data_IF_667163562711
#
_entry.id   IF_667163562711
#
_cell.length_a   1.000
_cell.length_b   1.000
_cell.length_c   1.000
_cell.angle_alpha   90.00
_cell.angle_beta   90.00
_cell.angle_gamma   90.00
#
_symmetry.space_group_name_H-M   'P 1'
#
loop_
_entity.id
_entity.type
_entity.pdbx_description
1 polymer ?
#
# COMPACT_ATOMS: atom_id res chain seq x y z
N UNK A 1 12.44 0.80 9.47
CA UNK A 1 13.77 1.20 9.93
C UNK A 1 14.37 2.30 9.28
N UNK A 2 14.78 3.58 9.89
CA UNK A 2 15.85 5.07 9.23
C UNK A 2 14.20 5.81 8.70
N UNK A 3 13.10 5.78 9.14
CA UNK A 3 12.15 6.94 9.03
C UNK A 3 12.59 8.18 8.23
N UNK A 4 13.50 8.31 7.47
CA UNK A 4 13.34 9.35 5.79
C UNK A 4 12.60 8.43 4.96
N UNK A 5 11.97 9.81 4.83
CA UNK A 5 10.79 10.15 4.06
C UNK A 5 10.98 9.56 2.55
N UNK A 6 10.55 8.66 2.01
CA UNK A 6 10.92 8.19 0.68
C UNK A 6 10.39 8.92 -0.60
N UNK A 7 10.74 9.47 -1.97
CA UNK A 7 10.33 9.83 -2.64
C UNK A 7 9.23 10.13 -3.05
N UNK A 8 8.81 8.67 -2.81
CA UNK A 8 7.51 7.82 -3.31
C UNK A 8 6.10 8.61 -2.00
N UNK A 9 6.33 8.60 -0.93
CA UNK A 9 6.25 9.31 0.12
C UNK A 9 5.04 10.30 -0.29
N UNK A 10 6.10 11.22 -0.68
CA UNK A 10 5.85 12.75 -1.20
C UNK A 10 5.04 12.82 -2.50
N UNK A 11 4.59 12.09 -3.19
CA UNK A 11 3.74 11.49 -4.26
C UNK A 11 2.21 10.99 -3.89
N UNK A 12 2.30 10.28 -2.43
CA UNK A 12 1.34 10.05 -2.07
C UNK A 12 0.31 11.02 -1.36
N UNK A 13 0.98 11.78 -0.56
CA UNK A 13 0.69 12.59 -0.24
C UNK A 13 -0.35 13.65 -0.98
N UNK A 14 0.32 14.26 -2.13
CA UNK A 14 -0.30 14.95 -3.07
C UNK A 14 -1.25 14.06 -3.50
N UNK A 15 -1.23 13.24 -3.97
CA UNK A 15 -2.41 11.91 -4.65
C UNK A 15 -3.84 11.99 -3.37
N UNK A 16 -3.31 12.13 -1.83
CA UNK A 16 -4.44 12.36 -1.15
C UNK A 16 -5.09 13.70 -0.99
N UNK A 17 -4.53 14.66 -0.93
CA UNK A 17 -4.87 15.74 -1.49
C UNK A 17 -5.52 16.06 -2.04
N UNK A 18 -5.60 15.50 -3.56
CA UNK A 18 -6.05 15.57 -4.50
C UNK A 18 -7.14 14.65 -4.25
N UNK A 19 -7.53 13.66 -3.74
CA UNK A 19 -8.72 12.71 -3.38
C UNK A 19 -9.70 13.84 -2.41
N UNK A 20 -9.15 14.12 -1.68
CA UNK A 20 -9.34 14.88 -0.64
C UNK A 20 -10.66 16.10 -1.37
N UNK A 21 -9.77 17.21 -2.25
CA UNK A 21 -9.99 18.25 -2.90
C UNK A 21 -11.31 17.52 -3.56
N UNK A 22 -11.35 16.38 -4.36
CA UNK A 22 -12.10 16.31 -5.44
C UNK A 22 -13.30 15.35 -5.00
N UNK A 23 -13.40 14.60 -3.96
CA UNK A 23 -14.17 14.21 -2.90
C UNK A 23 -14.89 14.78 -2.33
N UNK A 24 -14.17 15.68 -0.91
CA UNK A 24 -14.80 15.98 0.18
C UNK A 24 -14.92 15.07 1.28
N UNK A 25 -14.09 14.20 1.43
CA UNK A 25 -14.35 12.90 2.16
C UNK A 25 -13.12 12.93 2.84
N UNK A 26 -13.07 12.44 4.32
CA UNK A 26 -12.00 12.14 5.24
C UNK A 26 -11.11 11.41 4.25
N UNK A 27 -9.41 11.66 4.48
CA UNK A 27 -8.60 10.39 4.18
C UNK A 27 -7.38 10.14 5.09
N UNK A 28 -7.23 8.80 5.50
CA UNK A 28 -6.75 8.14 5.48
C UNK A 28 -5.64 7.44 5.52
N UNK A 29 -4.05 8.28 6.14
CA UNK A 29 -2.95 7.50 5.51
C UNK A 29 -2.17 6.66 6.38
N UNK A 30 -1.51 5.64 5.29
CA UNK A 30 -0.76 4.58 6.23
C UNK A 30 0.13 3.65 5.56
N UNK A 31 1.09 3.70 6.77
CA UNK A 31 2.57 3.73 6.43
C UNK A 31 2.55 2.07 5.40
N UNK A 32 3.07 1.91 4.59
CA UNK A 32 3.00 0.59 4.25
C UNK A 32 4.31 -0.34 4.26
N UNK A 33 5.07 0.26 4.67
CA UNK A 33 6.93 -0.04 5.14
C UNK A 33 6.19 -1.71 5.88
N UNK A 34 5.57 -2.02 6.50
CA UNK A 34 5.13 -3.17 6.95
C UNK A 34 4.78 -4.44 6.30
N UNK A 35 3.55 -3.55 5.66
CA UNK A 35 2.53 -4.58 5.01
C UNK A 35 3.45 -5.28 3.60
N UNK A 36 4.67 -4.84 3.07
CA UNK A 36 4.89 -4.62 1.64
C UNK A 36 6.20 -6.04 1.87
N UNK A 37 6.09 -6.16 2.65
CA UNK A 37 7.54 -7.42 2.74
C UNK A 37 6.44 -8.65 3.23
N UNK A 38 5.12 -8.76 4.39
CA UNK A 38 4.81 -9.63 4.37
C UNK A 38 3.76 -10.12 3.04
N UNK A 39 3.39 -9.11 2.15
CA UNK A 39 2.47 -9.02 1.07
C UNK A 39 3.14 -10.11 -0.08
N UNK A 40 4.78 -9.37 -0.42
CA UNK A 40 5.32 -10.61 -1.08
C UNK A 40 5.73 -11.63 -0.77
N UNK A 41 5.70 -12.47 0.26
CA UNK A 41 6.09 -13.42 1.08
C UNK A 41 4.50 -14.39 1.11
N UNK A 42 3.42 -13.59 0.97
CA UNK A 42 2.29 -14.33 0.73
C UNK A 42 1.79 -14.36 -0.88
N UNK A 43 1.92 -13.64 -1.10
CA UNK A 43 1.81 -13.53 -2.71
C UNK A 43 2.57 -14.46 -3.62
N UNK A 44 3.98 -15.06 -2.97
CA UNK A 44 4.58 -15.83 -3.36
C UNK A 44 4.90 -17.17 -2.82
N UNK A 45 4.19 -17.19 -1.73
CA UNK A 45 3.69 -18.43 -1.46
C UNK A 45 2.65 -18.90 -1.77
N UNK A 46 1.71 -17.71 -2.44
CA UNK A 46 0.58 -18.67 -2.87
C UNK A 46 0.83 -19.08 -4.52
N UNK A 47 1.62 -18.13 -5.24
CA UNK A 47 1.45 -18.31 -6.69
C UNK A 47 2.82 -18.48 -7.23
N UNK A 48 4.21 -18.45 -6.62
CA UNK A 48 5.56 -18.11 -7.29
C UNK A 48 5.73 -17.23 -7.79
N UNK A 49 6.81 -17.64 -8.37
CA UNK A 49 7.61 -16.37 -9.41
C UNK A 49 6.27 -15.55 -10.33
N UNK A 50 5.62 -16.65 -11.32
CA UNK A 50 5.03 -15.99 -12.05
C UNK A 50 4.07 -15.11 -11.32
N UNK A 51 3.42 -15.27 -9.98
CA UNK A 51 2.47 -14.45 -9.56
C UNK A 51 3.24 -13.16 -8.70
N UNK A 52 4.11 -12.63 -8.93
CA UNK A 52 5.15 -11.73 -8.61
C UNK A 52 5.32 -10.58 -9.64
N UNK A 53 5.18 -11.62 -11.02
CA UNK A 53 5.04 -10.79 -12.64
C UNK A 53 3.19 -9.76 -12.60
N UNK A 54 2.53 -10.14 -12.21
CA UNK A 54 1.33 -9.84 -12.70
C UNK A 54 1.15 -8.43 -11.44
N UNK A 55 0.05 -7.46 -12.03
CA UNK A 55 -0.72 -6.47 -11.61
C UNK A 55 -1.79 -6.62 -10.45
N UNK A 56 -0.91 -8.10 -9.89
CA UNK A 56 -1.76 -8.79 -8.36
C UNK A 56 -1.14 -8.52 -7.35
N UNK A 57 0.25 -8.07 -7.37
CA UNK A 57 0.24 -7.42 -6.64
C UNK A 57 0.28 -6.15 -5.66
N UNK A 58 0.21 -5.31 -6.64
CA UNK A 58 -1.00 -3.85 -6.50
C UNK A 58 -2.00 -4.08 -5.82
N UNK A 59 -2.73 -5.01 -6.58
CA UNK A 59 -4.29 -5.54 -5.54
C UNK A 59 -4.12 -6.23 -4.29
N UNK A 60 -3.23 -7.00 -4.29
CA UNK A 60 -2.62 -7.57 -2.51
C UNK A 60 -2.32 -6.76 -1.76
N UNK A 61 -1.46 -5.35 -2.29
CA UNK A 61 -1.14 -3.81 -1.40
C UNK A 61 -2.07 -3.87 -1.05
N UNK A 62 -3.10 -3.28 -1.67
CA UNK A 62 -4.31 -2.17 -1.82
C UNK A 62 -5.12 -3.28 -0.43
N UNK A 63 -5.08 -4.62 -0.54
CA UNK A 63 -6.33 -5.14 0.81
C UNK A 63 -5.40 -5.33 1.69
N UNK A 64 -3.82 -5.25 1.66
CA UNK A 64 -3.46 -5.29 2.84
C UNK A 64 -3.46 -4.21 3.91
N UNK A 65 -3.51 -2.73 3.13
CA UNK A 65 -2.96 -1.32 3.45
C UNK A 65 -4.70 -1.76 4.35
N UNK A 66 -5.76 -1.87 3.21
CA UNK A 66 -7.42 -1.68 4.17
C UNK A 66 -7.16 -2.29 5.03
N UNK A 67 -7.22 -4.21 4.93
CA UNK A 67 -6.68 -5.04 6.23
C UNK A 67 -6.25 -4.71 7.89
N UNK A 68 -5.27 -3.84 7.40
CA UNK A 68 -4.23 -3.25 8.79
C UNK A 68 -4.68 -2.25 8.85
N UNK A 69 -5.58 -1.08 8.09
CA UNK A 69 -6.71 0.17 8.53
C UNK A 69 -7.41 -0.35 9.41
N UNK A 70 -8.30 -1.79 9.11
CA UNK A 70 -9.55 -2.09 9.74
C UNK A 70 -8.94 -3.02 10.74
N UNK A 71 -7.95 -3.08 11.19
CA UNK A 71 -7.62 -4.09 12.45
C UNK A 71 -7.06 -3.03 13.21
N UNK A 72 -6.33 -2.05 13.55
CA UNK A 72 -5.88 -0.73 14.34
C UNK A 72 -7.50 -0.46 14.73
#
# INVERSE_FOLDING_TARGET
>A
MDGTEQPITQIARQFAQQLHERYQLPIHEMDERLSTKDARERVFTEGGYKALQDRQIDSVAAQLILQNWLTE
#
